data_IF_746907920395
#
_entry.id   IF_746907920395
#
_cell.length_a   1.000
_cell.length_b   1.000
_cell.length_c   1.000
_cell.angle_alpha   90.00
_cell.angle_beta   90.00
_cell.angle_gamma   90.00
#
_symmetry.space_group_name_H-M   'P 1'
#
loop_
_entity.id
_entity.type
_entity.pdbx_description
1 polymer ?
#
# COMPACT_ATOMS: atom_id res chain seq x y z
N UNK A 1 21.02 78.30 38.63
CA UNK A 1 22.35 78.65 37.87
C UNK A 1 22.91 77.43 38.02
N UNK A 2 22.87 76.64 37.09
CA UNK A 2 23.31 75.78 35.68
C UNK A 2 22.82 74.74 35.97
N UNK A 3 22.47 74.59 34.26
CA UNK A 3 21.74 72.92 33.82
C UNK A 3 22.66 72.92 33.27
N UNK A 4 23.07 71.20 33.26
CA UNK A 4 24.25 70.60 32.50
C UNK A 4 23.27 69.23 32.38
N UNK A 5 23.09 69.24 30.95
CA UNK A 5 22.44 68.25 29.91
C UNK A 5 23.17 67.47 29.39
N UNK A 6 23.03 66.16 30.17
CA UNK A 6 23.48 64.76 29.29
C UNK A 6 22.50 64.39 28.38
N UNK A 7 23.69 64.10 27.33
CA UNK A 7 22.66 63.71 25.84
C UNK A 7 22.94 62.07 26.17
N UNK A 8 21.73 61.31 26.20
CA UNK A 8 22.15 59.49 26.03
C UNK A 8 22.11 59.66 24.82
N UNK A 9 23.19 58.80 24.85
CA UNK A 9 23.40 58.03 23.37
C UNK A 9 23.09 56.77 23.63
N UNK A 10 22.05 56.38 23.17
CA UNK A 10 21.82 54.70 22.75
C UNK A 10 22.13 54.51 21.91
N UNK A 11 22.93 53.19 21.75
CA UNK A 11 23.42 52.61 20.54
C UNK A 11 22.16 51.50 20.30
N UNK A 12 21.94 52.09 19.22
CA UNK A 12 21.15 51.42 18.00
C UNK A 12 21.51 49.92 17.93
N UNK A 13 21.34 48.80 18.57
CA UNK A 13 21.44 47.43 18.57
C UNK A 13 21.34 47.04 17.16
N UNK A 14 22.32 46.82 15.97
CA UNK A 14 22.35 46.40 14.84
C UNK A 14 21.61 44.57 15.21
N UNK A 15 20.05 44.01 15.04
CA UNK A 15 19.38 43.03 15.14
C UNK A 15 20.08 42.38 13.91
N UNK A 16 21.33 41.63 14.04
CA UNK A 16 21.65 40.80 12.72
C UNK A 16 20.60 39.69 13.17
N UNK A 17 19.50 39.43 12.04
CA UNK A 17 19.05 38.19 11.59
C UNK A 17 20.07 37.17 11.34
N UNK A 18 20.36 36.25 12.81
CA UNK A 18 20.99 34.86 12.63
C UNK A 18 19.74 34.21 11.76
N UNK A 19 20.05 33.92 10.50
CA UNK A 19 19.12 32.97 9.77
C UNK A 19 19.68 31.22 10.71
N UNK A 20 18.52 31.08 11.12
CA UNK A 20 18.35 29.61 12.20
C UNK A 20 19.18 28.60 10.59
N UNK A 21 20.51 27.98 11.23
CA UNK A 21 20.20 26.71 10.21
C UNK A 21 19.05 25.70 9.62
N UNK A 22 18.43 25.43 10.96
CA UNK A 22 17.38 24.71 10.77
C UNK A 22 15.86 24.81 10.25
N UNK A 23 16.63 26.16 9.67
CA UNK A 23 14.92 26.43 8.72
C UNK A 23 15.26 26.10 7.03
N UNK A 24 16.91 26.50 6.86
CA UNK A 24 17.27 25.37 5.66
C UNK A 24 17.39 23.61 5.56
N UNK A 25 17.32 23.13 6.96
CA UNK A 25 17.47 21.72 6.86
C UNK A 25 16.22 21.18 6.87
N UNK A 26 15.28 21.81 7.05
CA UNK A 26 13.51 21.60 7.24
C UNK A 26 13.17 21.85 6.07
N UNK A 27 13.40 22.91 5.43
CA UNK A 27 13.14 23.45 3.89
C UNK A 27 13.67 22.36 2.62
N UNK A 28 14.92 21.78 3.28
CA UNK A 28 15.91 20.60 2.29
C UNK A 28 15.27 19.48 2.50
N UNK A 29 14.46 18.61 3.78
CA UNK A 29 13.65 17.88 3.80
C UNK A 29 12.78 17.75 2.79
N UNK A 30 11.92 18.87 2.97
CA UNK A 30 10.67 18.54 2.21
C UNK A 30 10.85 19.03 1.05
N UNK A 31 11.61 19.60 0.55
CA UNK A 31 12.26 19.30 -0.78
C UNK A 31 12.48 17.80 -1.10
N UNK A 32 13.27 17.11 -0.82
CA UNK A 32 13.78 16.03 -1.10
C UNK A 32 12.66 15.05 -0.56
N UNK A 33 11.59 15.02 0.37
CA UNK A 33 10.56 14.43 0.50
C UNK A 33 9.79 14.46 -0.69
N UNK A 34 9.11 15.69 -1.22
CA UNK A 34 8.48 15.68 -2.45
C UNK A 34 9.01 14.92 -3.79
N UNK A 35 10.29 14.74 -4.18
CA UNK A 35 11.14 14.20 -5.23
C UNK A 35 11.11 12.70 -4.87
N UNK A 36 11.15 12.32 -3.80
CA UNK A 36 10.66 10.69 -2.95
C UNK A 36 9.36 10.23 -3.44
N UNK A 37 8.24 11.05 -3.21
CA UNK A 37 6.95 10.83 -3.56
C UNK A 37 7.14 11.02 -5.21
N UNK A 38 7.39 11.54 -5.65
CA UNK A 38 6.93 11.52 -7.26
C UNK A 38 8.33 10.48 -7.91
N UNK A 39 9.14 9.93 -7.28
CA UNK A 39 9.57 9.20 -7.89
C UNK A 39 9.13 7.79 -7.86
N UNK A 40 8.21 7.72 -6.40
CA UNK A 40 7.76 6.40 -5.81
C UNK A 40 6.50 6.56 -7.08
N UNK A 41 5.45 7.80 -7.35
CA UNK A 41 4.42 7.51 -8.17
C UNK A 41 4.70 6.91 -9.40
N UNK A 42 5.90 7.81 -10.06
CA UNK A 42 6.95 7.55 -11.37
C UNK A 42 7.07 6.04 -11.71
N UNK A 43 7.52 5.51 -10.52
CA UNK A 43 8.11 3.99 -10.32
C UNK A 43 6.68 3.29 -10.18
N UNK A 44 5.74 3.37 -9.94
CA UNK A 44 4.49 2.58 -10.08
C UNK A 44 3.40 2.97 -11.52
N UNK A 45 3.35 3.49 -11.79
CA UNK A 45 3.03 4.46 -13.12
C UNK A 45 3.65 3.52 -14.07
N UNK A 46 4.71 3.10 -14.37
CA UNK A 46 6.00 2.55 -15.09
C UNK A 46 5.61 0.89 -15.00
N UNK A 47 5.61 0.66 -13.40
CA UNK A 47 4.58 -0.90 -13.33
C UNK A 47 4.12 -1.25 -13.90
N UNK A 48 2.91 -0.66 -13.38
CA UNK A 48 1.26 -0.73 -13.52
C UNK A 48 1.07 -0.50 -14.93
N UNK A 49 1.65 0.45 -15.88
CA UNK A 49 1.96 0.92 -17.44
C UNK A 49 2.25 -0.77 -18.06
N UNK A 50 3.71 -1.10 -17.34
CA UNK A 50 4.16 -2.35 -17.84
C UNK A 50 3.48 -3.94 -17.71
N UNK A 51 2.79 -3.72 -16.72
CA UNK A 51 2.05 -4.91 -16.56
C UNK A 51 0.31 -4.65 -17.30
N UNK A 52 -0.20 -3.74 -17.65
CA UNK A 52 -0.99 -3.30 -18.49
C UNK A 52 -0.35 -3.64 -20.18
N UNK A 53 0.41 -3.10 -19.84
CA UNK A 53 1.13 -3.61 -21.39
C UNK A 53 1.44 -4.80 -21.90
N UNK A 54 1.92 -5.44 -21.33
CA UNK A 54 2.49 -6.80 -21.06
C UNK A 54 1.59 -7.57 -22.15
N UNK A 55 0.64 -8.17 -22.34
CA UNK A 55 -0.71 -8.94 -23.38
C UNK A 55 0.13 -7.93 -24.69
N UNK A 56 0.51 -7.26 -24.80
CA UNK A 56 1.01 -6.62 -26.17
C UNK A 56 2.16 -6.38 -26.58
N UNK A 57 3.18 -6.86 -25.28
CA UNK A 57 4.44 -7.09 -25.79
C UNK A 57 4.86 -8.39 -25.83
N UNK A 58 4.24 -9.22 -25.19
CA UNK A 58 4.80 -10.43 -25.10
C UNK A 58 3.36 -11.27 -24.85
N UNK A 59 2.96 -12.21 -25.85
CA UNK A 59 2.22 -13.68 -26.06
C UNK A 59 2.02 -14.59 -24.85
N UNK A 60 0.98 -15.13 -24.40
CA UNK A 60 0.99 -16.09 -23.47
C UNK A 60 1.49 -17.04 -23.11
N UNK A 61 1.44 -17.70 -24.67
CA UNK A 61 2.06 -19.32 -25.00
C UNK A 61 3.53 -18.46 -24.64
N UNK A 62 4.10 -17.80 -25.67
CA UNK A 62 6.14 -17.33 -25.19
C UNK A 62 6.40 -17.44 -23.46
N UNK A 63 5.67 -16.93 -22.59
CA UNK A 63 5.65 -16.73 -21.38
C UNK A 63 5.54 -18.11 -20.44
N UNK A 64 4.57 -18.98 -20.74
CA UNK A 64 3.84 -20.35 -20.18
C UNK A 64 4.63 -21.46 -21.03
N UNK A 65 5.06 -21.69 -22.03
CA UNK A 65 4.99 -22.74 -23.08
C UNK A 65 6.86 -23.11 -22.37
N UNK A 66 7.06 -24.53 -22.00
CA UNK A 66 7.94 -25.05 -22.13
C UNK A 66 9.12 -25.14 -23.34
N UNK A 67 9.95 -24.46 -23.06
CA UNK A 67 11.17 -25.08 -24.18
C UNK A 67 12.25 -25.26 -23.34
N UNK A 68 12.80 -26.78 -22.97
CA UNK A 68 13.81 -27.28 -22.25
C UNK A 68 15.11 -26.95 -23.13
N UNK A 69 14.93 -26.88 -24.31
CA UNK A 69 16.59 -26.51 -25.00
C UNK A 69 16.83 -25.02 -24.94
N UNK A 70 15.73 -24.40 -24.28
CA UNK A 70 16.42 -22.57 -24.31
C UNK A 70 16.37 -22.62 -22.67
N UNK A 71 16.71 -23.60 -21.37
CA UNK A 71 16.34 -23.75 -20.68
C UNK A 71 17.80 -23.18 -19.61
N UNK A 72 17.54 -21.92 -19.16
CA UNK A 72 18.61 -21.16 -18.62
C UNK A 72 19.34 -20.22 -19.00
N UNK A 73 19.14 -19.87 -20.06
CA UNK A 73 19.64 -18.83 -21.03
C UNK A 73 20.22 -17.70 -20.27
N UNK A 74 21.64 -16.94 -19.98
CA UNK A 74 21.67 -15.95 -19.39
C UNK A 74 21.06 -14.98 -20.52
N UNK A 75 21.06 -13.80 -19.49
CA UNK A 75 20.57 -12.18 -20.39
C UNK A 75 22.00 -12.20 -21.62
N UNK A 76 21.30 -11.86 -22.18
CA UNK A 76 21.19 -11.72 -23.56
C UNK A 76 20.40 -10.74 -24.71
N UNK A 77 21.25 -10.13 -25.82
CA UNK A 77 20.17 -9.42 -26.71
C UNK A 77 18.90 -10.33 -27.08
N UNK A 78 19.16 -11.39 -27.21
CA UNK A 78 17.70 -12.09 -27.80
C UNK A 78 16.88 -12.41 -26.32
N UNK A 79 17.29 -12.60 -25.01
CA UNK A 79 16.49 -12.28 -23.90
C UNK A 79 17.16 -12.04 -22.87
N UNK A 80 16.16 -10.41 -22.95
CA UNK A 80 17.29 -9.51 -22.25
C UNK A 80 17.32 -9.75 -20.34
N UNK A 81 16.36 -10.46 -19.63
CA UNK A 81 16.41 -10.88 -18.61
C UNK A 81 17.05 -12.75 -18.64
N UNK A 82 16.89 -13.28 -19.61
CA UNK A 82 17.33 -14.33 -20.13
C UNK A 82 16.24 -15.84 -19.80
N UNK A 83 16.12 -16.74 -19.65
CA UNK A 83 15.11 -18.00 -19.69
C UNK A 83 15.12 -18.52 -17.89
N UNK A 84 13.89 -18.87 -17.78
CA UNK A 84 14.03 -19.65 -16.71
C UNK A 84 14.25 -21.36 -16.94
N UNK A 85 14.34 -22.18 -15.73
CA UNK A 85 14.36 -23.25 -15.99
C UNK A 85 13.90 -24.11 -16.69
N UNK A 86 12.46 -23.83 -17.39
CA UNK A 86 11.83 -24.40 -18.28
C UNK A 86 11.97 -23.89 -19.60
N UNK A 87 12.72 -22.92 -19.91
CA UNK A 87 13.09 -22.08 -21.18
C UNK A 87 11.99 -21.09 -21.56
N UNK A 88 11.26 -20.72 -20.33
CA UNK A 88 10.40 -19.42 -20.69
C UNK A 88 11.31 -18.30 -20.76
N UNK A 89 11.23 -17.08 -21.10
CA UNK A 89 11.58 -15.36 -21.66
C UNK A 89 11.01 -15.22 -20.08
N UNK A 90 12.39 -14.85 -19.32
CA UNK A 90 12.03 -13.92 -18.04
C UNK A 90 11.80 -13.27 -17.80
N UNK A 91 11.51 -11.82 -18.70
CA UNK A 91 11.21 -10.57 -18.89
C UNK A 91 9.95 -10.36 -19.05
N UNK A 92 9.69 -11.44 -20.33
CA UNK A 92 8.08 -11.81 -20.53
C UNK A 92 7.23 -11.77 -18.96
N UNK A 93 7.72 -13.27 -18.56
CA UNK A 93 7.23 -13.48 -17.11
C UNK A 93 7.03 -12.48 -16.08
N UNK A 94 8.05 -11.63 -15.75
CA UNK A 94 8.06 -10.31 -14.49
C UNK A 94 6.77 -9.69 -15.10
N UNK A 95 7.00 -8.97 -16.83
CA UNK A 95 5.77 -8.35 -16.52
C UNK A 95 4.37 -8.74 -16.55
N UNK A 96 4.40 -10.62 -16.71
CA UNK A 96 3.31 -10.79 -16.91
C UNK A 96 2.53 -10.94 -15.53
N UNK A 97 3.50 -11.41 -14.46
CA UNK A 97 3.84 -11.53 -12.91
C UNK A 97 3.17 -10.37 -12.41
N UNK A 98 3.80 -9.08 -12.92
CA UNK A 98 3.27 -7.46 -12.17
C UNK A 98 2.05 -7.68 -12.65
N UNK A 99 0.86 -7.95 -13.23
CA UNK A 99 0.03 -7.99 -14.00
C UNK A 99 -0.72 -9.01 -12.45
N UNK A 100 -0.60 -10.29 -12.22
CA UNK A 100 -1.46 -10.90 -11.52
C UNK A 100 -1.04 -10.33 -10.19
N UNK A 101 0.40 -10.36 -9.41
CA UNK A 101 0.37 -9.82 -8.53
C UNK A 101 0.02 -9.20 -7.57
N UNK A 102 -0.18 -7.55 -8.62
CA UNK A 102 -0.96 -6.31 -8.53
C UNK A 102 -2.63 -6.25 -8.67
N UNK A 103 -3.18 -7.06 -9.33
CA UNK A 103 -4.25 -7.48 -9.55
C UNK A 103 -4.89 -7.93 -8.23
N UNK A 104 -4.42 -9.30 -7.56
CA UNK A 104 -4.46 -9.69 -6.53
C UNK A 104 -4.60 -9.20 -5.38
N UNK A 105 -3.44 -8.04 -5.34
CA UNK A 105 -3.35 -7.15 -4.36
C UNK A 105 -4.17 -6.24 -4.53
N UNK A 106 -4.42 -5.18 -5.55
CA UNK A 106 -5.49 -4.43 -5.93
C UNK A 106 -7.28 -5.47 -5.59
N UNK A 107 -7.20 -6.19 -5.55
CA UNK A 107 -8.47 -6.82 -5.52
C UNK A 107 -8.90 -7.25 -4.27
N UNK A 108 -7.88 -7.59 -3.47
CA UNK A 108 -7.41 -7.98 -1.79
C UNK A 108 -8.28 -6.57 -1.51
N UNK A 109 -7.43 -5.21 -1.50
CA UNK A 109 -7.41 -4.69 -0.73
C UNK A 109 -8.71 -3.57 -1.59
N UNK A 110 -9.33 -3.98 -2.19
CA UNK A 110 -10.89 -2.98 -2.84
C UNK A 110 -11.89 -4.29 -1.76
N UNK A 111 -12.07 -5.38 -2.11
CA UNK A 111 -12.49 -6.18 -1.28
C UNK A 111 -12.64 -5.58 -0.03
N UNK A 112 -11.26 -5.59 0.94
CA UNK A 112 -11.18 -5.24 2.56
C UNK A 112 -11.25 -4.36 2.85
N UNK A 113 -11.69 -3.17 1.81
CA UNK A 113 -12.10 -1.75 1.89
C UNK A 113 -13.27 -1.25 2.20
N UNK A 114 -13.97 -2.12 1.09
CA UNK A 114 -15.71 -1.83 0.99
C UNK A 114 -16.19 -2.98 2.23
N UNK A 115 -15.87 -4.02 2.64
CA UNK A 115 -16.63 -4.57 3.59
C UNK A 115 -15.79 -4.37 4.90
N UNK A 116 -14.61 -3.63 4.82
CA UNK A 116 -14.09 -3.14 5.98
C UNK A 116 -14.87 -1.58 6.77
N UNK A 117 -14.71 -0.92 5.72
CA UNK A 117 -15.50 0.17 6.02
C UNK A 117 -16.55 0.48 6.53
N UNK A 118 -17.51 0.04 5.25
CA UNK A 118 -18.71 -0.67 5.94
C UNK A 118 -19.37 -0.95 7.46
N UNK A 119 -18.06 -1.95 7.60
CA UNK A 119 -18.72 -2.84 8.81
C UNK A 119 -18.01 -1.66 10.06
N UNK A 120 -16.99 -1.32 9.66
CA UNK A 120 -16.43 0.21 10.99
C UNK A 120 -17.13 1.07 10.71
N UNK A 121 -17.72 1.63 9.62
CA UNK A 121 -18.89 2.92 9.78
C UNK A 121 -20.01 1.94 10.00
N UNK A 122 -20.73 0.66 10.54
CA UNK A 122 -21.99 0.66 11.14
C UNK A 122 -21.16 0.38 12.53
N UNK A 123 -20.24 0.02 13.14
CA UNK A 123 -19.43 0.32 14.34
C UNK A 123 -18.98 1.33 14.76
N UNK A 124 -18.92 2.23 14.49
CA UNK A 124 -18.44 3.41 14.44
C UNK A 124 -19.54 4.29 14.91
N UNK A 125 -21.02 3.79 14.05
CA UNK A 125 -21.64 4.61 13.91
C UNK A 125 -23.07 4.67 14.98
N UNK A 126 -23.07 3.39 14.73
CA UNK A 126 -24.21 2.62 15.75
C UNK A 126 -24.12 1.99 17.28
N UNK A 127 -24.80 1.84 18.17
CA UNK A 127 -24.41 1.54 19.59
C UNK A 127 -25.33 0.24 19.74
N UNK A 128 -24.51 -0.26 20.80
CA UNK A 128 -25.38 -1.74 21.24
C UNK A 128 -24.74 -3.14 21.07
N UNK A 129 -25.64 -3.91 20.86
CA UNK A 129 -24.85 -5.25 21.25
C UNK A 129 -24.36 -6.09 19.68
N UNK A 130 -24.76 -5.85 18.32
CA UNK A 130 -24.62 -6.13 17.10
C UNK A 130 -22.76 -5.56 17.06
N UNK A 131 -22.95 -4.23 16.95
CA UNK A 131 -21.90 -3.31 16.52
C UNK A 131 -20.70 -4.02 17.66
N UNK A 132 -21.16 -4.38 19.16
CA UNK A 132 -20.12 -4.10 19.85
C UNK A 132 -19.57 -6.05 19.34
N UNK A 133 -20.63 -7.05 19.31
CA UNK A 133 -20.66 -8.51 18.82
C UNK A 133 -18.95 -8.50 17.48
N UNK A 134 -19.29 -7.16 16.67
CA UNK A 134 -18.85 -7.41 15.31
C UNK A 134 -17.42 -6.64 15.85
N UNK A 135 -16.85 -5.50 16.26
CA UNK A 135 -15.69 -5.59 17.21
C UNK A 135 -14.96 -6.33 17.77
N UNK A 136 -15.91 -7.45 18.62
CA UNK A 136 -15.35 -8.65 19.10
C UNK A 136 -14.83 -9.65 18.52
N UNK A 137 -15.40 -9.86 17.48
CA UNK A 137 -15.01 -10.30 16.49
C UNK A 137 -13.67 -10.37 15.71
N UNK A 138 -13.75 -9.05 15.33
CA UNK A 138 -12.66 -8.54 14.79
C UNK A 138 -11.35 -8.09 15.75
N UNK A 139 -11.51 -7.86 16.81
CA UNK A 139 -10.65 -8.04 18.03
C UNK A 139 -9.84 -9.82 18.31
N UNK A 140 -10.75 -10.32 18.13
CA UNK A 140 -10.32 -11.78 18.08
C UNK A 140 -9.61 -12.35 16.65
N UNK A 141 -10.04 -11.68 15.85
CA UNK A 141 -9.45 -12.10 14.66
C UNK A 141 -7.78 -11.55 14.12
N UNK A 142 -7.75 -10.07 14.68
CA UNK A 142 -6.28 -9.38 14.64
C UNK A 142 -5.47 -10.47 15.98
N UNK A 143 -6.01 -11.07 16.72
CA UNK A 143 -4.98 -11.49 17.92
C UNK A 143 -4.15 -12.59 17.04
N UNK A 144 -4.45 -13.24 15.97
CA UNK A 144 -3.86 -14.25 14.97
C UNK A 144 -2.86 -13.12 13.80
N UNK A 145 -1.98 -13.93 13.93
CA UNK A 145 -0.85 -13.12 12.39
C UNK A 145 -1.74 -13.23 11.62
N UNK A 146 -1.56 -12.22 10.78
CA UNK A 146 -2.57 -11.72 9.61
C UNK A 146 -2.33 -13.01 8.60
N UNK A 147 -0.89 -13.46 8.26
CA UNK A 147 -0.37 -14.91 7.67
C UNK A 147 -1.17 -15.92 7.72
N UNK A 148 -1.17 -16.25 9.23
CA UNK A 148 -1.72 -17.91 9.32
C UNK A 148 -3.48 -17.07 9.15
N UNK A 149 -4.06 -16.34 9.39
CA UNK A 149 -5.35 -16.31 8.55
C UNK A 149 -5.28 -16.41 7.37
N UNK A 150 -4.51 -16.03 6.41
CA UNK A 150 -4.73 -16.05 5.53
C UNK A 150 -4.30 -17.15 4.98
N UNK A 151 -3.26 -18.19 5.24
CA UNK A 151 -3.33 -19.53 5.03
C UNK A 151 -4.38 -20.70 5.13
N UNK A 152 -5.28 -20.20 6.21
CA UNK A 152 -5.67 -21.42 6.81
C UNK A 152 -7.12 -21.06 5.48
N UNK A 153 -7.65 -19.88 5.32
CA UNK A 153 -8.14 -19.01 3.98
C UNK A 153 -7.81 -20.41 2.43
N UNK A 154 -6.93 -20.34 2.79
CA UNK A 154 -6.09 -20.61 1.16
C UNK A 154 -6.17 -21.90 1.22
N UNK A 155 -5.41 -23.06 2.70
CA UNK A 155 -5.67 -24.06 2.40
C UNK A 155 -7.08 -24.33 2.17
N UNK A 156 -8.30 -23.74 2.59
CA UNK A 156 -9.75 -24.80 2.88
C UNK A 156 -10.40 -24.38 1.16
N UNK A 157 -9.89 -23.25 0.42
CA UNK A 157 -10.45 -22.35 -0.53
C UNK A 157 -9.96 -22.72 -2.19
N UNK A 158 -8.73 -23.73 -1.99
CA UNK A 158 -7.72 -24.50 -2.54
C UNK A 158 -7.09 -23.18 -3.20
N UNK A 159 -5.64 -23.91 -3.97
CA UNK A 159 -4.72 -22.55 -4.48
C UNK A 159 -5.65 -22.25 -6.00
N UNK A 160 -5.51 -21.14 -6.03
CA UNK A 160 -5.84 -20.07 -7.35
C UNK A 160 -5.69 -18.63 -6.51
N UNK A 161 -5.57 -17.49 -7.76
CA UNK A 161 -6.01 -16.48 -7.86
C UNK A 161 -6.80 -15.50 -6.78
N UNK A 162 -8.21 -16.39 -7.34
CA UNK A 162 -9.29 -16.05 -6.30
C UNK A 162 -9.40 -16.45 -4.66
N UNK A 163 -8.66 -17.44 -4.84
CA UNK A 163 -8.97 -17.94 -3.16
C UNK A 163 -7.73 -17.12 -2.30
N UNK A 164 -6.57 -16.67 -3.11
CA UNK A 164 -5.43 -15.95 -2.90
C UNK A 164 -6.01 -14.68 -2.45
N UNK A 165 -6.31 -13.90 -3.28
CA UNK A 165 -7.08 -12.93 -2.97
C UNK A 165 -8.24 -12.34 -1.94
N UNK A 166 -8.53 -13.26 -2.01
CA UNK A 166 -10.37 -13.63 -0.80
C UNK A 166 -9.65 -13.60 0.46
N UNK A 167 -8.00 -14.53 0.74
CA UNK A 167 -7.69 -14.69 1.49
C UNK A 167 -6.77 -13.45 2.55
N UNK A 168 -6.06 -12.91 1.30
CA UNK A 168 -5.70 -11.68 1.66
C UNK A 168 -6.45 -10.70 1.88
N UNK A 169 -7.66 -10.82 1.50
CA UNK A 169 -8.76 -9.78 1.66
C UNK A 169 -9.43 -9.66 3.36
N UNK A 170 -9.89 -11.35 3.63
CA UNK A 170 -10.45 -11.83 4.59
C UNK A 170 -9.60 -11.47 5.86
N UNK A 171 -8.48 -11.41 5.96
CA UNK A 171 -7.53 -11.67 6.71
C UNK A 171 -6.92 -9.90 7.13
N UNK A 172 -7.69 -9.29 6.14
CA UNK A 172 -7.52 -7.57 6.31
C UNK A 172 -8.37 -6.50 6.82
N UNK A 173 -9.50 -7.19 6.45
CA UNK A 173 -10.82 -6.66 6.43
C UNK A 173 -10.59 -6.08 8.32
N UNK A 174 -10.35 -6.74 9.22
CA UNK A 174 -10.65 -6.78 10.72
C UNK A 174 -9.52 -5.26 10.81
N UNK A 175 -8.71 -4.94 10.35
CA UNK A 175 -7.96 -3.77 10.37
C UNK A 175 -8.66 -2.41 10.18
N UNK A 176 -9.68 -2.44 8.71
CA UNK A 176 -10.62 -1.66 8.38
C UNK A 176 -11.32 -1.46 9.39
N UNK A 177 -11.75 -1.98 9.70
CA UNK A 177 -13.08 -2.57 10.51
C UNK A 177 -12.44 -1.65 11.66
N UNK A 178 -11.60 -1.46 12.69
CA UNK A 178 -11.19 -1.34 13.66
C UNK A 178 -10.73 0.40 13.49
N UNK A 179 -9.94 0.02 12.39
CA UNK A 179 -8.89 1.54 11.95
C UNK A 179 -10.33 2.42 11.88
N UNK A 180 -11.31 2.62 10.98
CA UNK A 180 -12.25 3.35 10.58
C UNK A 180 -13.93 3.55 11.74
N UNK A 181 -13.84 2.52 12.35
CA UNK A 181 -14.76 2.72 13.36
C UNK A 181 -14.49 3.94 14.23
N UNK A 182 -13.37 4.21 15.12
CA UNK A 182 -12.77 5.35 15.59
C UNK A 182 -12.63 6.46 15.27
N UNK A 183 -12.81 7.15 14.05
CA UNK A 183 -12.67 8.68 13.70
C UNK A 183 -13.86 8.82 12.97
N UNK A 184 -14.92 7.51 12.58
CA UNK A 184 -16.37 7.76 12.32
C UNK A 184 -17.31 7.86 13.36
N UNK A 185 -17.26 7.22 15.15
CA UNK A 185 -17.27 7.36 16.54
C UNK A 185 -17.18 9.53 16.19
N UNK A 186 -15.88 9.27 16.56
CA UNK A 186 -15.57 11.29 16.79
C UNK A 186 -16.64 11.90 15.53
N UNK A 187 -16.77 11.87 14.26
CA UNK A 187 -17.26 12.73 13.49
C UNK A 187 -18.93 12.62 13.91
N UNK A 188 -19.69 11.45 14.04
CA UNK A 188 -20.48 11.34 14.48
C UNK A 188 -21.14 12.54 16.07
N UNK A 189 -20.23 13.01 16.86
CA UNK A 189 -20.55 13.48 18.00
C UNK A 189 -19.75 15.33 17.33
N UNK A 190 -19.55 15.50 16.33
CA UNK A 190 -19.53 17.00 15.61
C UNK A 190 -20.85 17.69 15.62
N UNK A 191 -20.56 18.64 15.66
CA UNK A 191 -21.74 20.04 16.14
C UNK A 191 -22.84 19.71 14.58
N UNK A 192 -22.18 19.42 13.20
CA UNK A 192 -22.49 19.73 12.16
C UNK A 192 -23.37 18.21 11.68
N UNK A 193 -22.57 17.14 12.28
CA UNK A 193 -23.81 16.31 12.36
C UNK A 193 -25.02 16.19 13.19
N UNK A 194 -24.87 16.66 14.15
CA UNK A 194 -25.84 16.55 15.25
C UNK A 194 -27.16 17.77 14.79
N UNK A 195 -26.40 18.87 14.29
CA UNK A 195 -27.45 20.01 13.40
C UNK A 195 -28.01 19.29 12.53
N UNK A 196 -27.44 18.30 11.73
CA UNK A 196 -27.71 17.42 10.38
C UNK A 196 -28.94 16.63 11.02
N UNK A 197 -29.22 16.45 11.73
CA UNK A 197 -30.12 15.34 12.93
C UNK A 197 -31.35 15.87 13.10
N UNK A 198 -30.89 17.52 13.94
CA UNK A 198 -32.28 18.10 14.13
C UNK A 198 -33.14 18.04 13.09
N UNK A 199 -32.66 18.22 11.88
CA UNK A 199 -33.19 18.97 10.72
C UNK A 199 -34.19 17.61 9.98
N UNK A 200 -33.72 16.22 10.43
CA UNK A 200 -34.63 15.16 10.28
C UNK A 200 -33.93 14.26 9.32
N UNK A 201 -32.37 14.28 9.02
CA UNK A 201 -31.53 14.22 8.21
C UNK A 201 -31.50 12.15 8.53
N UNK A 202 -31.86 11.21 7.66
CA UNK A 202 -31.53 9.54 7.98
C UNK A 202 -30.30 9.22 8.20
N UNK A 203 -29.57 8.38 9.05
CA UNK A 203 -28.36 8.03 9.18
C UNK A 203 -27.87 7.51 8.56
N UNK A 204 -28.36 6.33 7.48
CA UNK A 204 -27.64 6.46 6.41
C UNK A 204 -27.24 7.09 5.27
N UNK A 205 -28.43 7.95 5.46
CA UNK A 205 -28.05 9.19 4.32
C UNK A 205 -26.63 10.56 5.03
N UNK A 206 -26.92 10.41 6.38
CA UNK A 206 -26.01 10.78 7.21
C UNK A 206 -24.23 10.53 6.94
N UNK A 207 -24.61 8.95 6.88
CA UNK A 207 -23.34 8.56 7.00
C UNK A 207 -22.59 8.40 5.49
N UNK A 208 -23.44 8.75 4.39
CA UNK A 208 -22.92 8.70 2.98
C UNK A 208 -22.37 10.09 2.96
N UNK A 209 -23.07 11.06 2.90
CA UNK A 209 -22.97 12.29 2.90
C UNK A 209 -22.36 13.29 3.12
N UNK A 210 -22.31 13.34 4.41
CA UNK A 210 -21.54 13.50 5.54
C UNK A 210 -20.39 12.89 6.12
N UNK A 211 -20.40 11.29 6.55
CA UNK A 211 -19.33 11.19 8.02
C UNK A 211 -18.53 10.60 6.69
N UNK A 212 -18.37 9.88 5.87
CA UNK A 212 -17.49 9.01 5.16
C UNK A 212 -16.85 9.93 4.14
N UNK A 213 -17.52 11.00 3.43
CA UNK A 213 -16.71 12.23 2.54
C UNK A 213 -15.13 13.02 3.72
N UNK A 214 -15.69 12.63 5.17
CA UNK A 214 -14.77 13.22 5.89
C UNK A 214 -13.64 12.50 6.36
N UNK A 215 -13.86 11.02 5.75
CA UNK A 215 -12.71 10.46 6.59
C UNK A 215 -12.13 9.87 5.05
N UNK A 216 -12.24 10.18 4.10
CA UNK A 216 -11.91 9.64 2.92
C UNK A 216 -10.49 10.00 2.12
N UNK A 217 -9.23 11.02 3.14
CA UNK A 217 -8.51 10.82 3.46
C UNK A 217 -7.43 10.45 3.95
N UNK A 218 -7.96 9.65 5.24
CA UNK A 218 -7.30 8.65 5.48
C UNK A 218 -7.79 7.13 5.25
N UNK A 219 -9.44 6.71 3.94
CA UNK A 219 -9.32 5.65 3.42
C UNK A 219 -8.25 5.74 2.03
N UNK A 220 -7.45 6.40 1.37
CA UNK A 220 -6.53 6.71 1.04
C UNK A 220 -5.23 6.48 1.19
N UNK A 221 -5.01 7.06 2.49
CA UNK A 221 -3.67 6.32 3.06
C UNK A 221 -3.64 5.56 3.36
N UNK A 222 -4.87 4.61 3.94
CA UNK A 222 -4.76 3.53 4.29
C UNK A 222 -5.14 2.87 3.34
N UNK A 223 -5.34 2.67 2.29
CA UNK A 223 -5.43 1.82 0.72
C UNK A 223 -4.21 1.84 0.22
N UNK A 224 -3.81 3.11 0.43
CA UNK A 224 -1.80 3.02 0.02
C UNK A 224 -0.80 1.48 0.84
N UNK A 225 -0.85 2.01 2.10
CA UNK A 225 0.03 1.30 2.51
C UNK A 225 -0.63 -0.06 2.31
N UNK A 226 -1.81 -0.63 2.52
CA UNK A 226 -2.49 -2.51 2.99
C UNK A 226 -1.94 -2.38 1.25
N UNK A 227 -2.03 -1.86 0.10
CA UNK A 227 -1.50 -2.43 -1.30
C UNK A 227 -0.12 -3.19 -0.88
N UNK A 228 0.85 -2.30 -0.77
CA UNK A 228 2.09 -2.70 -0.44
C UNK A 228 2.32 -4.34 1.06
N UNK A 229 1.71 -3.71 1.96
CA UNK A 229 1.21 -5.25 2.72
C UNK A 229 0.42 -6.41 1.93
N UNK A 230 0.05 -6.29 0.98
CA UNK A 230 -1.31 -7.23 0.12
C UNK A 230 -0.11 -8.15 -0.48
N UNK A 231 0.66 -6.98 -1.61
CA UNK A 231 1.32 -7.60 -2.60
C UNK A 231 2.55 -8.72 -1.47
N UNK A 232 3.16 -8.31 -0.16
CA UNK A 232 3.98 -8.59 1.09
C UNK A 232 3.62 -9.78 0.89
N UNK A 233 2.37 -9.65 1.60
CA UNK A 233 1.69 -11.19 2.15
C UNK A 233 1.18 -12.15 0.50
N UNK A 234 0.66 -11.64 -0.38
CA UNK A 234 0.31 -12.97 -1.77
C UNK A 234 1.33 -13.16 -2.04
N UNK A 235 2.57 -12.37 -2.47
CA UNK A 235 3.88 -13.32 -2.84
C UNK A 235 4.30 -14.27 -1.16
N UNK A 236 4.28 -13.87 -0.41
CA UNK A 236 5.03 -15.07 0.80
C UNK A 236 3.90 -15.88 1.28
N UNK A 237 2.20 -16.14 0.41
CA UNK A 237 1.65 -17.08 0.44
C UNK A 237 2.35 -18.10 -0.67
N UNK A 238 2.58 -17.29 -1.90
CA UNK A 238 2.70 -17.85 -3.00
C UNK A 238 4.12 -18.13 -3.01
N UNK A 239 4.99 -18.25 -2.33
CA UNK A 239 6.20 -18.33 -1.80
C UNK A 239 6.53 -19.72 -1.14
N UNK A 240 5.32 -20.16 -0.69
CA UNK A 240 4.84 -21.19 0.35
C UNK A 240 4.12 -22.71 -0.42
N UNK A 241 3.93 -21.75 -1.53
CA UNK A 241 3.15 -22.75 -2.91
C UNK A 241 1.85 -22.52 -2.51
N UNK A 242 1.17 -22.03 -2.17
CA UNK A 242 -0.32 -21.29 -1.87
C UNK A 242 -1.04 -20.81 -3.06
N UNK A 243 -0.02 -20.06 -3.55
CA UNK A 243 -0.34 -19.08 -4.73
C UNK A 243 -1.07 -19.65 -5.89
N UNK A 244 -1.40 -19.35 -7.39
CA UNK A 244 -1.70 -19.77 -7.96
C UNK A 244 -0.75 -20.47 -9.24
N UNK A 245 -1.26 -22.06 -9.55
CA UNK A 245 -0.25 -23.33 -10.00
C UNK A 245 0.08 -22.97 -10.94
N UNK A 246 1.34 -23.33 -11.13
CA UNK A 246 1.77 -23.44 -12.62
C UNK A 246 0.91 -23.56 -13.89
N UNK A 247 0.81 -22.66 -15.14
CA UNK A 247 2.21 -22.01 -15.75
C UNK A 247 2.16 -20.53 -15.22
N UNK A 248 1.07 -20.25 -14.50
CA UNK A 248 0.85 -18.86 -14.21
C UNK A 248 2.00 -18.16 -13.58
N UNK A 249 2.23 -17.53 -13.89
CA UNK A 249 3.57 -16.14 -13.75
C UNK A 249 2.87 -15.48 -12.31
N UNK A 250 3.25 -15.72 -11.46
CA UNK A 250 3.23 -14.77 -9.91
C UNK A 250 4.86 -14.51 -9.13
N UNK A 251 5.19 -13.33 -9.21
CA UNK A 251 6.25 -13.05 -8.29
C UNK A 251 6.75 -14.01 -7.74
N UNK A 252 5.44 -14.29 -6.19
CA UNK A 252 6.33 -15.10 -5.12
C UNK A 252 6.54 -16.48 -5.74
N UNK A 253 5.91 -17.57 -6.41
CA UNK A 253 6.19 -18.57 -6.97
C UNK A 253 7.03 -18.19 -8.06
N UNK A 254 7.39 -17.40 -8.63
CA UNK A 254 8.41 -17.52 -9.73
C UNK A 254 9.87 -17.49 -8.63
N UNK A 255 9.99 -16.59 -7.68
CA UNK A 255 10.92 -16.91 -6.52
C UNK A 255 11.09 -18.01 -5.80
N UNK A 256 10.03 -18.79 -5.65
CA UNK A 256 10.24 -19.83 -5.05
C UNK A 256 10.63 -21.05 -5.87
N UNK A 257 10.33 -21.03 -6.62
CA UNK A 257 10.93 -22.29 -8.22
C UNK A 257 12.47 -21.53 -8.56
N UNK A 258 12.90 -20.69 -8.30
CA UNK A 258 14.22 -20.52 -8.48
C UNK A 258 15.10 -20.40 -7.62
N UNK A 259 14.58 -20.42 -6.27
CA UNK A 259 15.39 -20.90 -4.84
C UNK A 259 16.89 -22.04 -5.32
N UNK A 260 16.60 -23.08 -6.06
CA UNK A 260 17.53 -24.00 -6.29
C UNK A 260 18.35 -23.54 -7.14
N UNK A 261 18.35 -22.37 -8.00
CA UNK A 261 19.36 -21.76 -8.69
C UNK A 261 19.80 -20.17 -8.12
N UNK A 262 20.09 -19.99 -7.08
CA UNK A 262 20.18 -18.84 -6.42
C UNK A 262 22.09 -18.91 -6.78
N UNK A 263 22.31 -19.70 -6.48
CA UNK A 263 23.92 -20.01 -6.52
C UNK A 263 24.57 -20.31 -8.11
N UNK A 264 24.18 -20.90 -9.15
CA UNK A 264 24.49 -20.97 -10.17
C UNK A 264 23.75 -19.66 -11.03
N UNK A 265 22.19 -19.13 -10.78
CA UNK A 265 21.81 -19.15 -11.94
C UNK A 265 21.27 -17.50 -11.48
N UNK A 266 22.04 -16.64 -10.35
CA UNK A 266 21.43 -15.63 -9.32
C UNK A 266 20.07 -15.32 -10.50
N UNK A 267 20.46 -14.69 -11.91
CA UNK A 267 19.58 -13.90 -12.29
C UNK A 267 17.83 -14.15 -12.43
N UNK A 268 17.65 -15.57 -12.23
CA UNK A 268 16.28 -16.06 -12.22
C UNK A 268 15.49 -15.66 -11.65
N UNK A 269 15.72 -15.20 -10.15
CA UNK A 269 15.96 -15.36 -8.92
C UNK A 269 15.73 -13.74 -8.62
N UNK A 270 16.95 -12.58 -9.15
CA UNK A 270 16.70 -11.09 -8.80
C UNK A 270 15.78 -10.74 -9.74
N UNK A 271 15.56 -11.12 -11.15
CA UNK A 271 14.43 -10.52 -11.53
C UNK A 271 12.75 -10.22 -11.14
N UNK A 272 12.38 -11.54 -11.03
CA UNK A 272 11.15 -11.19 -10.10
C UNK A 272 11.05 -10.50 -8.79
N UNK A 273 12.14 -10.84 -7.90
CA UNK A 273 12.87 -10.52 -6.53
C UNK A 273 13.21 -9.02 -6.83
N UNK A 274 13.39 -8.93 -7.52
CA UNK A 274 14.03 -6.82 -7.57
C UNK A 274 12.84 -6.10 -7.99
N UNK A 275 12.06 -6.98 -8.90
CA UNK A 275 10.43 -6.14 -9.81
C UNK A 275 9.16 -5.99 -8.20
N UNK A 276 9.57 -7.19 -6.84
CA UNK A 276 9.36 -7.34 -5.59
C UNK A 276 8.57 -6.44 -5.01
N UNK A 277 10.71 -6.69 -4.64
CA UNK A 277 11.26 -5.24 -4.12
C UNK A 277 10.76 -3.90 -4.51
N UNK A 278 11.07 -3.70 -5.51
CA UNK A 278 10.68 -1.85 -6.32
C UNK A 278 9.27 -1.81 -6.13
N UNK A 279 8.46 -2.42 -6.02
CA UNK A 279 7.20 -2.31 -6.08
C UNK A 279 6.01 -1.98 -4.97
N UNK A 280 7.28 -3.14 -3.43
CA UNK A 280 6.49 -2.84 -2.68
C UNK A 280 7.06 -1.66 -1.97
N UNK A 281 8.57 -0.87 -2.01
CA UNK A 281 9.16 -0.20 -1.71
C UNK A 281 8.49 1.08 -2.16
N UNK A 282 8.03 1.32 -3.64
CA UNK A 282 7.45 2.46 -3.81
C UNK A 282 5.68 2.36 -3.66
N UNK A 283 5.05 1.65 -3.19
CA UNK A 283 3.84 2.12 -2.63
C UNK A 283 4.21 2.30 -0.95
N UNK A 284 5.12 1.86 -0.20
CA UNK A 284 5.29 2.31 1.18
C UNK A 284 5.49 3.55 0.92
N UNK A 285 6.22 4.22 0.29
CA UNK A 285 7.15 5.81 0.00
C UNK A 285 6.01 6.70 0.04
N UNK A 286 4.71 6.01 -1.55
CA UNK A 286 3.60 6.78 -1.91
C UNK A 286 2.80 6.79 -0.53
N UNK A 287 2.79 5.94 0.22
CA UNK A 287 1.85 5.75 1.08
C UNK A 287 1.93 6.97 2.32
N UNK A 288 3.57 6.75 3.05
CA UNK A 288 4.12 7.85 3.82
C UNK A 288 3.71 9.32 3.27
N UNK A 289 4.23 9.29 2.16
CA UNK A 289 4.39 10.73 1.23
C UNK A 289 2.58 11.22 1.22
N UNK A 290 1.16 10.84 0.89
CA UNK A 290 0.20 10.85 1.39
C UNK A 290 -0.18 11.03 2.45
N UNK A 291 0.36 10.34 3.80
CA UNK A 291 -0.05 10.01 5.36
C UNK A 291 0.37 11.56 5.76
N UNK A 292 1.99 12.22 5.25
CA UNK A 292 2.50 13.43 5.60
C UNK A 292 1.35 14.64 4.70
N UNK A 293 0.63 14.50 3.60
CA UNK A 293 0.02 15.33 2.95
C UNK A 293 -1.04 15.33 3.86
N UNK A 294 -1.61 14.69 4.27
CA UNK A 294 -3.55 14.44 5.19
C UNK A 294 -3.40 14.76 6.69
N UNK A 295 -2.15 14.75 7.18
CA UNK A 295 -1.34 15.22 8.63
C UNK A 295 -2.12 16.59 8.71
N UNK A 296 -2.95 17.15 9.57
CA UNK A 296 -3.05 18.74 9.51
C UNK A 296 -1.98 19.02 10.42
N UNK A 297 -1.39 18.33 11.40
CA UNK A 297 0.16 18.68 12.17
C UNK A 297 1.01 19.18 11.33
N UNK A 298 1.24 18.26 10.44
CA UNK A 298 2.13 18.98 9.51
C UNK A 298 2.55 20.09 8.69
N UNK A 299 1.48 20.84 8.58
CA UNK A 299 0.89 21.64 8.15
C UNK A 299 1.09 23.49 9.42
N UNK A 300 1.00 22.92 10.24
CA UNK A 300 1.13 23.96 11.69
C UNK A 300 2.86 23.96 12.36
N UNK A 301 3.66 23.24 12.25
CA UNK A 301 4.47 23.32 13.19
C UNK A 301 5.26 24.48 12.46
N UNK A 302 5.10 25.51 12.20
CA UNK A 302 5.52 26.41 12.47
C UNK A 302 5.37 27.99 13.14
#
# INVERSE_FOLDING_TARGET
MESSTLASHTPEAVVSASRSPRRGFIRFLVIRRRWVALSALLIITLIVGAAVAAPWLFDWNAVTRVSLEKSLIPPGATYWLGTDELGRDLLGRVLWGARITLAVAFGSVVIAMVVGISLGAACGYYSGVAPAAIMRLMDFLIAFPRTLVAIVVVTVAGNSISSLTLAIAISTIPIYVRFFAGPIKALKEREFVLASKTIGMGDFKMLVTHILPNVGSLIIVQATVSLAEAILIGSGLSFLGLGPPPPIPEWGAMIAASRPLLVIHPYVLIAPGGALFIVILSFNLAGDALRDYVDPKSRYGH
#
